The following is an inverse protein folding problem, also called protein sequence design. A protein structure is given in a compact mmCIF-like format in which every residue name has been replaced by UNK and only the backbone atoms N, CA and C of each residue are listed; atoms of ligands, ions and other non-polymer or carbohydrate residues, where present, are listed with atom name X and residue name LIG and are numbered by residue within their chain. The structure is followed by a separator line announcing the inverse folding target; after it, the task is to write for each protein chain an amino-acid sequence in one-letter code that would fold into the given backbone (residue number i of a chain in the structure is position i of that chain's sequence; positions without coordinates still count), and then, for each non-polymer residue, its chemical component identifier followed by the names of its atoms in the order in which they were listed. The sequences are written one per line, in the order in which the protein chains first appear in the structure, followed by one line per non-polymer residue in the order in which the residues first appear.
data_IF_842792660566
#
_entry.id   IF_842792660566
#
_cell.length_a   1.000
_cell.length_b   1.000
_cell.length_c   1.000
_cell.angle_alpha   90.00
_cell.angle_beta   90.00
_cell.angle_gamma   90.00
#
_symmetry.space_group_name_H-M   'P 1'
#
loop_
_entity.id
_entity.type
_entity.pdbx_description
1 polymer ?
#
# COMPACT_ATOMS: atom_id res chain seq x y z
N UNK A 1 -25.95 -4.03 -5.17
CA UNK A 1 -24.04 -4.03 -5.69
C UNK A 1 -23.21 -3.27 -4.75
N UNK A 2 -22.95 -4.42 -4.01
CA UNK A 2 -21.72 -3.94 -2.68
C UNK A 2 -20.96 -4.40 -2.84
N UNK A 3 -20.11 -2.96 -3.34
CA UNK A 3 -18.73 -2.65 -3.13
C UNK A 3 -18.44 -2.56 -2.09
N UNK A 4 -17.36 -3.69 -2.17
CA UNK A 4 -16.74 -4.24 -0.74
C UNK A 4 -15.60 -2.99 -0.42
N UNK A 5 -16.11 -2.08 0.46
CA UNK A 5 -15.14 -1.52 1.14
C UNK A 5 -14.35 -2.07 2.14
N UNK A 6 -13.27 -2.48 1.48
CA UNK A 6 -12.15 -3.54 2.43
C UNK A 6 -11.63 -2.06 3.74
N UNK A 7 -12.51 -2.43 4.95
CA UNK A 7 -12.24 -1.93 6.45
C UNK A 7 -10.73 -2.26 6.32
N UNK A 8 -9.66 -1.39 6.04
CA UNK A 8 -8.45 -1.20 6.88
C UNK A 8 -8.01 -0.54 8.13
N UNK A 9 -8.82 -2.14 9.33
CA UNK A 9 -8.40 -1.81 10.75
C UNK A 9 -7.72 -0.79 11.22
N UNK A 10 -7.80 -0.07 12.51
CA UNK A 10 -6.90 0.50 13.30
C UNK A 10 -6.03 1.27 12.93
N UNK A 11 -6.43 2.96 12.58
CA UNK A 11 -5.15 4.07 12.70
C UNK A 11 -4.10 3.95 13.00
N UNK A 12 -3.62 3.55 14.60
CA UNK A 12 -2.51 3.50 15.74
C UNK A 12 -1.25 2.91 15.95
N UNK A 13 -2.10 1.55 16.03
CA UNK A 13 -0.87 0.57 16.29
C UNK A 13 -0.68 -0.37 14.81
N UNK A 14 -0.91 0.13 13.52
CA UNK A 14 -0.31 -0.86 12.23
C UNK A 14 1.02 -0.22 11.91
N UNK A 15 1.84 -1.11 11.69
CA UNK A 15 3.01 -0.79 11.07
C UNK A 15 2.67 -0.62 9.75
N UNK A 16 2.11 -1.37 9.10
CA UNK A 16 1.51 -0.64 7.41
C UNK A 16 0.19 0.03 7.30
N UNK A 17 0.68 1.04 6.84
CA UNK A 17 -0.37 2.32 6.25
C UNK A 17 -0.50 2.60 4.87
N UNK A 18 -1.54 2.80 4.58
CA UNK A 18 -1.86 3.57 3.37
C UNK A 18 -2.38 4.62 3.57
N UNK A 19 -1.86 5.59 2.72
CA UNK A 19 -2.15 7.32 2.51
C UNK A 19 -2.40 7.58 1.26
N UNK A 20 -4.00 8.27 0.75
CA UNK A 20 -4.39 8.86 -0.49
C UNK A 20 -4.04 10.12 -0.55
N UNK A 21 -3.00 10.80 -1.29
CA UNK A 21 -3.04 12.18 -1.66
C UNK A 21 -3.68 12.49 -2.73
N UNK A 22 -4.68 13.36 -2.87
CA UNK A 22 -5.16 14.20 -4.15
C UNK A 22 -4.82 15.27 -4.35
N UNK A 23 -3.38 15.70 -4.38
CA UNK A 23 -2.66 17.08 -4.70
C UNK A 23 -1.93 16.06 -6.04
N UNK A 24 -2.75 17.28 -7.30
CA UNK A 24 -1.89 16.43 -8.68
C UNK A 24 -1.77 15.32 -9.27
N UNK A 25 -2.64 14.26 -9.13
CA UNK A 25 -2.69 13.04 -9.15
C UNK A 25 -3.36 12.00 -7.67
N UNK A 26 -4.33 10.85 -8.25
CA UNK A 26 -4.65 9.64 -7.74
C UNK A 26 -2.74 9.39 -7.09
N UNK A 27 -2.26 9.53 -5.91
CA UNK A 27 -1.42 9.16 -5.68
C UNK A 27 -1.67 8.34 -4.04
N UNK A 28 -1.49 6.68 -4.39
CA UNK A 28 -1.84 5.54 -3.09
C UNK A 28 -0.09 5.68 -2.73
N UNK A 29 0.02 5.85 -0.99
CA UNK A 29 1.53 5.53 -0.20
C UNK A 29 1.27 4.59 0.32
N UNK A 30 1.68 3.28 0.24
CA UNK A 30 2.06 2.31 1.07
C UNK A 30 3.20 2.68 1.80
N UNK A 31 2.82 2.70 3.30
CA UNK A 31 4.55 3.21 4.47
C UNK A 31 4.63 1.79 5.33
N UNK A 32 5.70 1.46 5.27
CA UNK A 32 5.53 0.12 6.26
C UNK A 32 7.10 0.79 7.25
N UNK A 33 6.56 0.89 8.67
CA UNK A 33 7.37 0.49 9.74
C UNK A 33 8.00 0.09 10.11
N UNK A 34 9.57 0.19 10.40
CA UNK A 34 9.93 -1.04 10.97
C UNK A 34 10.44 -2.17 10.06
N UNK A 35 10.80 -1.97 9.03
CA UNK A 35 10.70 -3.17 8.01
C UNK A 35 11.81 -4.49 8.40
N UNK A 36 11.06 -5.28 8.11
CA UNK A 36 11.98 -6.94 8.51
C UNK A 36 12.39 -7.42 7.04
N UNK A 37 13.29 -8.35 6.83
CA UNK A 37 13.33 -9.18 5.45
C UNK A 37 12.78 -9.73 5.26
N UNK A 38 11.08 -10.36 6.10
CA UNK A 38 10.26 -11.00 5.45
C UNK A 38 8.88 -10.38 5.03
N UNK A 39 9.46 -8.42 5.01
CA UNK A 39 8.84 -7.92 4.10
C UNK A 39 9.22 -7.36 2.76
N UNK A 40 10.36 -8.36 2.18
CA UNK A 40 10.79 -8.32 0.77
C UNK A 40 9.50 -8.94 0.22
N UNK A 41 9.35 -8.49 -1.32
CA UNK A 41 8.52 -9.07 -2.15
C UNK A 41 8.02 -8.08 -3.03
N UNK A 42 7.14 -8.51 -4.11
CA UNK A 42 6.27 -7.69 -5.05
C UNK A 42 5.13 -7.01 -4.54
N UNK A 43 5.66 -5.89 -4.46
CA UNK A 43 4.34 -4.75 -4.33
C UNK A 43 3.76 -4.37 -5.44
N UNK A 44 2.30 -4.42 -5.50
CA UNK A 44 1.47 -3.99 -6.91
C UNK A 44 0.55 -2.55 -6.74
N UNK A 45 0.61 -1.70 -7.26
CA UNK A 45 -0.21 -1.06 -7.21
C UNK A 45 -1.35 -1.31 -8.46
N UNK A 46 -2.40 -1.55 -7.67
CA UNK A 46 -3.53 -1.65 -8.52
C UNK A 46 -4.91 -0.79 -8.58
N UNK A 47 -4.51 0.31 -9.27
CA UNK A 47 -5.49 1.39 -9.97
C UNK A 47 -6.75 0.90 -10.75
N UNK A 48 -8.08 1.07 -9.47
CA UNK A 48 -9.46 1.49 -10.47
C UNK A 48 -9.75 0.86 -11.76
N UNK A 49 -9.16 2.31 -12.39
CA UNK A 49 -9.07 3.19 -13.75
C UNK A 49 -7.73 3.01 -14.57
N UNK A 50 -7.01 2.38 -14.29
CA UNK A 50 -5.69 2.50 -14.77
C UNK A 50 -4.71 1.15 -14.90
N UNK A 51 -3.57 0.77 -15.61
CA UNK A 51 -2.81 -0.34 -15.80
C UNK A 51 -2.41 -0.30 -14.25
N UNK A 52 -2.29 -1.84 -14.32
CA UNK A 52 -1.53 -2.05 -12.41
C UNK A 52 -0.10 -2.00 -12.83
N UNK A 53 0.85 -1.83 -11.83
CA UNK A 53 2.16 -1.80 -12.63
C UNK A 53 2.71 -1.76 -10.54
N UNK A 54 3.79 -3.01 -10.75
CA UNK A 54 4.71 -3.79 -9.80
C UNK A 54 5.97 -3.33 -9.53
N UNK A 55 6.66 -3.44 -8.17
CA UNK A 55 7.49 -2.83 -7.83
C UNK A 55 8.61 -3.96 -6.90
N UNK A 56 9.51 -4.88 -7.15
CA UNK A 56 10.11 -5.48 -6.24
C UNK A 56 11.05 -4.88 -5.00
N UNK A 57 10.54 -4.70 -4.14
CA UNK A 57 10.99 -4.35 -2.84
C UNK A 57 12.20 -5.61 -2.25
N UNK A 58 13.32 -5.25 -1.66
CA UNK A 58 14.44 -6.09 -0.82
C UNK A 58 14.50 -5.73 0.56
N UNK A 59 14.89 -5.84 1.24
CA UNK A 59 14.68 -5.52 2.83
C UNK A 59 15.87 -6.13 3.47
N UNK A 60 16.72 -5.79 3.31
CA UNK A 60 18.01 -5.87 4.02
C UNK A 60 18.48 -5.20 5.77
N UNK A 61 18.90 -6.21 6.10
CA UNK A 61 19.92 -5.76 7.66
C UNK A 61 20.79 -5.00 7.77
#
# INVERSE_FOLDING_TARGET
MVGQENEIYSKTTQRITEDTDWADGLISRLKIRRATPNDSGNYSCVPTIAKPTSVYVHVII
#
